data_IF_345599121073
#
_entry.id   IF_345599121073
#
_cell.length_a   1.000
_cell.length_b   1.000
_cell.length_c   1.000
_cell.angle_alpha   90.00
_cell.angle_beta   90.00
_cell.angle_gamma   90.00
#
_symmetry.space_group_name_H-M   'P 1'
#
loop_
_entity.id
_entity.type
_entity.pdbx_description
1 polymer ?
#
# COMPACT_ATOMS: atom_id res chain seq x y z
N UNK A 1 33.12 28.51 -22.15
CA UNK A 1 32.11 27.53 -21.97
C UNK A 1 30.79 26.97 -21.38
N UNK A 2 29.90 27.21 -22.69
CA UNK A 2 28.63 27.16 -22.26
C UNK A 2 28.24 25.63 -21.78
N UNK A 3 28.52 25.52 -20.49
CA UNK A 3 27.57 23.86 -20.42
C UNK A 3 26.62 23.84 -21.27
N UNK A 4 25.90 23.36 -21.63
CA UNK A 4 24.54 22.62 -21.95
C UNK A 4 23.54 22.42 -21.28
N UNK A 5 22.65 23.65 -20.82
CA UNK A 5 21.68 23.40 -19.57
C UNK A 5 20.57 22.74 -20.82
N UNK A 6 20.37 21.41 -20.51
CA UNK A 6 19.27 21.26 -20.74
C UNK A 6 18.59 21.61 -20.18
N UNK A 7 17.60 22.60 -19.49
CA UNK A 7 17.35 22.75 -17.75
C UNK A 7 16.46 21.98 -17.41
N UNK A 8 17.19 21.94 -15.80
CA UNK A 8 17.11 20.76 -14.78
C UNK A 8 15.24 20.67 -14.91
N UNK A 9 14.65 21.95 -15.35
CA UNK A 9 13.00 22.09 -14.92
C UNK A 9 12.45 22.02 -16.51
N UNK A 10 13.38 21.54 -17.45
CA UNK A 10 12.39 20.71 -18.89
C UNK A 10 12.59 19.51 -18.12
N UNK A 11 13.81 19.00 -17.86
CA UNK A 11 13.92 17.70 -17.94
C UNK A 11 12.70 17.34 -16.69
N UNK A 12 12.92 17.65 -16.02
CA UNK A 12 11.62 17.88 -14.21
C UNK A 12 10.10 17.24 -15.25
N UNK A 13 9.65 18.85 -16.18
CA UNK A 13 8.60 18.95 -16.70
C UNK A 13 8.30 17.48 -17.59
N UNK A 14 9.66 16.73 -18.62
CA UNK A 14 9.34 15.85 -19.08
C UNK A 14 9.31 14.49 -17.93
N UNK A 15 10.08 14.49 -17.44
CA UNK A 15 9.62 13.42 -16.06
C UNK A 15 7.96 13.04 -15.84
N UNK A 16 7.58 14.15 -15.52
CA UNK A 16 6.08 15.15 -14.89
C UNK A 16 5.30 14.16 -15.79
N UNK A 17 5.45 14.59 -17.58
CA UNK A 17 4.73 13.80 -18.69
C UNK A 17 4.50 12.66 -18.52
N UNK A 18 5.75 12.11 -18.28
CA UNK A 18 6.39 10.73 -18.70
C UNK A 18 5.17 9.81 -17.57
N UNK A 19 5.21 10.32 -16.12
CA UNK A 19 4.85 9.70 -15.27
C UNK A 19 3.50 10.18 -15.49
N UNK A 20 2.66 10.90 -15.99
CA UNK A 20 1.22 11.48 -16.24
C UNK A 20 1.11 10.09 -17.05
N UNK A 21 1.79 9.83 -17.69
CA UNK A 21 1.17 8.81 -19.14
C UNK A 21 1.33 7.44 -18.74
N UNK A 22 2.19 6.69 -17.33
CA UNK A 22 2.31 5.87 -16.70
C UNK A 22 1.33 5.68 -16.00
N UNK A 23 0.66 6.62 -15.16
CA UNK A 23 -0.59 6.72 -14.79
C UNK A 23 -1.81 5.95 -15.54
N UNK A 24 -2.02 6.93 -16.36
CA UNK A 24 -2.85 6.35 -17.67
C UNK A 24 -2.83 4.83 -17.79
N UNK A 25 -1.60 4.75 -18.53
CA UNK A 25 -1.11 3.04 -18.66
C UNK A 25 -1.68 1.97 -17.56
N UNK A 26 -1.61 2.63 -16.49
CA UNK A 26 -1.69 1.77 -15.20
C UNK A 26 -3.21 1.76 -14.76
N UNK A 27 -3.94 2.50 -15.00
CA UNK A 27 -5.49 2.70 -14.58
C UNK A 27 -5.71 1.45 -15.62
N UNK A 28 -5.67 1.67 -17.14
CA UNK A 28 -5.84 1.02 -18.22
C UNK A 28 -5.38 -0.43 -18.22
N UNK A 29 -4.74 -0.88 -17.49
CA UNK A 29 -3.98 -2.54 -17.02
C UNK A 29 -4.93 -2.54 -15.70
N UNK A 30 -5.14 -1.62 -14.60
CA UNK A 30 -6.13 -2.66 -13.38
C UNK A 30 -7.27 -2.64 -13.86
N UNK A 31 -8.08 -2.18 -14.99
CA UNK A 31 -9.17 -2.43 -15.67
C UNK A 31 -9.44 -3.93 -16.29
N UNK A 32 -7.94 -3.71 -17.23
CA UNK A 32 -7.81 -4.93 -17.40
C UNK A 32 -7.92 -6.07 -16.44
N UNK A 33 -7.11 -6.15 -15.79
CA UNK A 33 -7.39 -6.88 -14.40
C UNK A 33 -8.06 -7.62 -13.95
N UNK A 34 -8.84 -6.21 -13.68
CA UNK A 34 -10.50 -6.77 -13.10
C UNK A 34 -11.43 -7.51 -14.32
N UNK A 35 -11.36 -7.23 -15.31
CA UNK A 35 -12.17 -8.05 -16.23
C UNK A 35 -10.79 -9.81 -16.66
N UNK A 36 -10.35 -9.32 -16.68
CA UNK A 36 -9.16 -11.15 -16.01
C UNK A 36 -9.69 -11.68 -15.26
N UNK A 37 -9.84 -11.20 -13.95
CA UNK A 37 -10.60 -11.53 -12.47
C UNK A 37 -11.90 -12.14 -12.76
N UNK A 38 -12.51 -11.27 -13.26
CA UNK A 38 -14.09 -11.82 -13.62
C UNK A 38 -13.94 -13.38 -14.21
N UNK A 39 -13.65 -13.14 -15.15
CA UNK A 39 -12.87 -14.79 -16.36
C UNK A 39 -12.60 -15.58 -15.42
N UNK A 40 -11.30 -15.53 -15.05
CA UNK A 40 -10.88 -16.47 -14.49
C UNK A 40 -11.42 -17.46 -12.79
N UNK A 41 -12.08 -16.36 -12.36
CA UNK A 41 -12.94 -16.91 -11.27
C UNK A 41 -14.30 -17.40 -12.03
N UNK A 42 -15.15 -17.25 -12.80
CA UNK A 42 -15.96 -17.91 -13.67
C UNK A 42 -15.50 -19.42 -14.56
N UNK A 43 -14.33 -19.13 -14.16
CA UNK A 43 -13.60 -20.59 -15.20
C UNK A 43 -12.90 -21.28 -13.70
N UNK A 44 -13.00 -20.88 -12.35
CA UNK A 44 -11.94 -21.23 -11.70
C UNK A 44 -10.44 -21.74 -11.70
N UNK A 45 -10.14 -20.62 -12.57
CA UNK A 45 -8.81 -20.39 -13.05
C UNK A 45 -7.49 -20.00 -11.56
N UNK A 46 -6.68 -19.79 -11.91
CA UNK A 46 -5.49 -19.36 -10.72
C UNK A 46 -5.31 -18.25 -11.16
N UNK A 47 -4.99 -17.22 -9.77
CA UNK A 47 -4.66 -15.89 -10.63
C UNK A 47 -3.17 -15.50 -10.91
N UNK A 48 -2.56 -16.25 -10.63
CA UNK A 48 -1.12 -15.98 -10.54
C UNK A 48 -0.95 -17.18 -12.16
N UNK A 49 -0.37 -16.96 -12.81
CA UNK A 49 0.52 -17.54 -13.78
C UNK A 49 1.68 -17.43 -13.83
N UNK A 50 3.00 -17.88 -13.27
CA UNK A 50 4.72 -18.07 -13.68
C UNK A 50 4.44 -18.44 -15.28
N UNK A 51 4.18 -18.97 -15.61
CA UNK A 51 4.50 -19.34 -17.21
C UNK A 51 3.96 -18.34 -17.65
N UNK A 52 3.20 -17.47 -18.19
CA UNK A 52 2.54 -16.35 -18.80
C UNK A 52 3.83 -14.74 -18.13
N UNK A 53 3.94 -15.06 -16.66
CA UNK A 53 4.98 -14.07 -16.50
C UNK A 53 5.97 -13.69 -17.08
N UNK A 54 6.64 -15.23 -17.08
CA UNK A 54 8.31 -15.57 -17.62
C UNK A 54 7.52 -15.00 -19.02
N UNK A 55 6.86 -16.05 -19.82
CA UNK A 55 6.78 -15.55 -20.92
C UNK A 55 6.51 -13.71 -21.36
N UNK A 56 5.57 -12.78 -20.74
CA UNK A 56 6.09 -11.85 -20.96
C UNK A 56 7.33 -11.15 -21.06
N UNK A 57 7.94 -11.38 -19.89
CA UNK A 57 9.78 -11.02 -19.57
C UNK A 57 10.08 -11.31 -20.85
N UNK A 58 10.16 -12.87 -21.13
CA UNK A 58 10.58 -13.21 -22.75
C UNK A 58 10.02 -12.58 -24.05
N UNK A 59 9.30 -12.04 -24.34
CA UNK A 59 8.50 -11.13 -25.10
C UNK A 59 9.46 -9.46 -25.25
N UNK A 60 9.22 -8.59 -23.86
CA UNK A 60 9.92 -7.73 -23.22
C UNK A 60 11.24 -7.48 -23.70
N UNK A 61 11.65 -8.48 -23.60
CA UNK A 61 13.62 -8.64 -23.60
C UNK A 61 14.16 -7.78 -22.21
N UNK A 62 12.78 -8.01 -21.06
CA UNK A 62 13.36 -6.75 -20.25
C UNK A 62 13.33 -7.83 -18.44
N UNK A 63 14.50 -7.22 -18.20
CA UNK A 63 14.71 -8.11 -16.87
C UNK A 63 14.16 -6.84 -15.81
N UNK A 64 13.76 -5.92 -15.94
CA UNK A 64 13.72 -4.65 -14.97
C UNK A 64 12.62 -5.03 -13.71
N UNK A 65 13.56 -4.66 -12.50
CA UNK A 65 12.79 -5.12 -11.62
C UNK A 65 11.02 -4.22 -11.50
N UNK A 66 11.07 -3.05 -12.42
CA UNK A 66 9.86 -2.64 -12.53
C UNK A 66 8.96 -3.53 -13.30
N UNK A 67 9.03 -4.74 -13.89
CA UNK A 67 8.20 -5.39 -14.04
C UNK A 67 7.24 -6.61 -13.02
N UNK A 68 8.09 -6.94 -12.04
CA UNK A 68 8.10 -7.52 -11.00
C UNK A 68 6.56 -6.67 -10.36
N UNK A 69 6.87 -5.41 -10.08
CA UNK A 69 5.97 -4.63 -9.04
C UNK A 69 4.97 -4.39 -10.32
N UNK A 70 4.74 -4.51 -11.77
CA UNK A 70 4.01 -4.24 -12.06
C UNK A 70 2.83 -5.67 -12.60
N UNK A 71 3.53 -6.76 -12.31
CA UNK A 71 2.70 -8.07 -12.10
C UNK A 71 2.00 -8.10 -10.62
N UNK A 72 2.91 -7.64 -9.43
CA UNK A 72 2.37 -8.22 -8.16
C UNK A 72 1.09 -7.20 -7.72
N UNK A 73 0.93 -5.71 -8.39
CA UNK A 73 -0.02 -4.87 -8.67
C UNK A 73 -0.71 -5.22 -9.22
N UNK A 74 -0.59 -5.72 -10.71
CA UNK A 74 -2.00 -6.55 -11.27
C UNK A 74 -2.58 -7.85 -10.58
N UNK A 75 -1.74 -8.65 -10.23
CA UNK A 75 -2.16 -9.89 -9.39
C UNK A 75 -3.21 -9.00 -7.99
N UNK A 76 -2.61 -8.30 -7.50
CA UNK A 76 -3.57 -7.59 -6.28
C UNK A 76 -4.99 -6.87 -6.63
N UNK A 77 -4.96 -6.24 -7.47
CA UNK A 77 -5.96 -5.68 -8.05
C UNK A 77 -7.26 -6.99 -8.45
N UNK A 78 -6.86 -8.42 -9.26
CA UNK A 78 -7.19 -9.61 -9.41
C UNK A 78 -8.02 -10.16 -8.02
N UNK A 79 -6.85 -10.07 -7.08
CA UNK A 79 -7.48 -10.79 -5.44
C UNK A 79 -8.17 -9.74 -5.21
N UNK A 80 -8.37 -8.46 -5.43
CA UNK A 80 -8.99 -7.34 -4.68
C UNK A 80 -8.07 -7.40 -3.29
N UNK A 81 -9.12 -6.24 -2.22
CA UNK A 81 -8.54 -5.98 -1.16
C UNK A 81 -8.88 -6.86 -0.10
N UNK A 82 -7.54 -7.61 0.74
CA UNK A 82 -7.93 -8.11 1.63
C UNK A 82 -8.89 -7.98 2.61
N UNK A 83 -9.75 -9.06 2.76
CA UNK A 83 -11.27 -8.93 3.70
C UNK A 83 -10.76 -9.84 5.05
N UNK A 84 -11.16 -9.60 6.28
CA UNK A 84 -10.77 -9.56 7.56
C UNK A 84 -12.19 -9.86 7.98
N UNK A 85 -12.81 -11.28 8.37
CA UNK A 85 -14.03 -10.99 8.66
C UNK A 85 -14.30 -11.12 10.00
N UNK A 86 -13.05 -11.44 10.75
CA UNK A 86 -13.15 -11.55 12.19
C UNK A 86 -12.12 -10.81 12.89
N UNK A 87 -11.95 -10.16 14.22
CA UNK A 87 -11.07 -9.53 15.05
C UNK A 87 -10.01 -10.58 15.03
N UNK A 88 -9.05 -10.00 14.90
CA UNK A 88 -7.27 -10.82 14.80
C UNK A 88 -7.09 -10.19 16.32
N UNK A 89 -6.41 -11.08 17.27
CA UNK A 89 -5.87 -10.85 18.66
C UNK A 89 -4.45 -11.62 18.18
N UNK A 90 -3.62 -10.35 18.78
CA UNK A 90 -2.14 -10.79 19.27
C UNK A 90 -1.87 -11.02 20.75
N UNK A 91 -0.84 -11.12 21.02
CA UNK A 91 -0.68 -11.59 22.05
C UNK A 91 1.43 -10.83 22.55
N UNK A 92 1.63 -9.84 23.25
CA UNK A 92 2.56 -9.34 22.98
C UNK A 92 3.30 -8.28 23.85
N UNK A 93 4.36 -8.12 23.75
CA UNK A 93 4.93 -6.60 24.32
C UNK A 93 4.52 -5.83 23.71
N UNK A 94 3.50 -4.63 24.81
CA UNK A 94 3.33 -3.31 23.73
C UNK A 94 4.29 -2.50 22.29
N UNK A 95 5.37 -2.66 22.69
CA UNK A 95 5.95 -2.24 21.16
C UNK A 95 5.76 -3.11 20.22
N UNK A 96 6.06 -4.65 20.51
CA UNK A 96 5.91 -5.37 19.69
C UNK A 96 4.55 -5.37 18.87
N UNK A 97 3.24 -5.02 19.58
CA UNK A 97 1.85 -5.09 19.17
C UNK A 97 2.06 -3.81 18.46
N UNK A 98 2.38 -2.67 18.96
CA UNK A 98 2.09 -0.89 18.12
C UNK A 98 3.18 -1.56 16.77
N UNK A 99 4.34 -2.32 16.79
CA UNK A 99 5.31 -2.68 15.80
C UNK A 99 4.25 -3.23 14.86
N UNK A 100 3.64 -4.47 15.01
CA UNK A 100 2.90 -5.04 14.20
C UNK A 100 1.64 -4.41 13.52
N UNK A 101 0.99 -3.70 14.37
CA UNK A 101 0.18 -2.71 13.91
C UNK A 101 0.60 -2.02 12.79
N UNK A 102 1.63 -1.22 13.09
CA UNK A 102 2.24 -0.44 11.81
C UNK A 102 1.93 -1.33 10.41
N UNK A 103 2.54 -2.61 10.63
CA UNK A 103 2.65 -3.38 9.41
C UNK A 103 1.45 -3.38 8.46
N UNK A 104 0.26 -4.13 9.44
CA UNK A 104 -0.93 -3.90 9.40
C UNK A 104 -1.98 -3.23 8.50
N UNK A 105 -1.50 -1.57 9.72
CA UNK A 105 -1.94 -0.55 8.86
C UNK A 105 -1.26 -0.02 7.70
N UNK A 106 -0.30 0.13 7.26
CA UNK A 106 0.61 0.68 6.32
C UNK A 106 0.55 -0.32 4.92
N UNK A 107 0.74 0.61 3.76
CA UNK A 107 0.63 0.23 2.56
C UNK A 107 1.81 1.08 2.05
N UNK A 108 2.62 0.26 0.63
CA UNK A 108 3.17 1.17 0.18
C UNK A 108 2.41 2.20 -0.52
N UNK A 109 3.00 3.23 0.08
CA UNK A 109 2.43 5.56 -0.81
C UNK A 109 1.03 5.63 0.12
N UNK A 110 1.50 5.18 1.50
CA UNK A 110 0.26 5.74 2.55
C UNK A 110 1.27 6.40 3.29
N UNK A 111 0.44 8.08 3.74
CA UNK A 111 0.98 8.88 4.55
C UNK A 111 0.53 8.60 5.90
N UNK A 112 1.22 8.86 6.55
CA UNK A 112 0.89 8.35 8.46
C UNK A 112 1.09 9.66 9.23
N UNK A 113 -0.10 10.65 9.65
CA UNK A 113 -0.14 11.74 10.14
C UNK A 113 -0.64 11.34 11.83
N UNK A 114 0.69 12.25 12.71
CA UNK A 114 0.48 12.16 14.01
C UNK A 114 1.84 13.03 14.83
N UNK A 115 1.49 13.57 15.81
CA UNK A 115 2.75 14.46 15.78
C UNK A 115 3.95 13.81 17.12
N UNK A 116 2.84 12.69 18.39
CA UNK A 116 3.41 11.61 19.34
C UNK A 116 3.75 10.07 18.42
N UNK A 117 3.30 10.14 17.76
CA UNK A 117 3.50 8.25 17.36
C UNK A 117 4.24 7.17 17.82
N UNK A 118 4.56 6.44 18.27
CA UNK A 118 5.15 5.52 19.11
C UNK A 118 6.41 4.98 18.17
N UNK A 119 7.72 4.61 18.34
CA UNK A 119 8.43 4.62 17.35
C UNK A 119 8.79 2.99 16.95
N UNK A 120 8.05 2.32 17.79
CA UNK A 120 7.78 0.75 17.15
C UNK A 120 6.53 1.01 15.98
N UNK A 121 5.22 1.55 16.50
CA UNK A 121 4.87 1.54 15.29
C UNK A 121 5.26 2.45 14.06
N UNK A 122 5.90 3.55 14.05
CA UNK A 122 6.95 4.29 13.07
C UNK A 122 7.63 3.23 12.21
N UNK A 123 8.21 2.58 12.89
CA UNK A 123 9.13 1.24 12.27
C UNK A 123 8.22 0.39 11.32
N UNK A 124 7.24 -0.09 11.94
CA UNK A 124 6.70 -0.84 11.28
C UNK A 124 5.40 -0.32 10.07
N UNK A 125 5.39 0.57 9.80
CA UNK A 125 4.74 1.65 9.00
C UNK A 125 5.73 1.83 7.64
N UNK A 126 6.65 2.05 7.90
CA UNK A 126 7.76 2.18 7.68
C UNK A 126 8.39 0.73 6.76
N UNK A 127 7.95 -0.20 7.21
CA UNK A 127 8.72 -1.52 6.74
C UNK A 127 7.59 -1.73 5.75
N UNK A 128 6.22 -1.55 5.86
CA UNK A 128 5.34 -1.69 4.76
C UNK A 128 5.18 -0.79 3.78
N UNK A 129 6.29 -0.06 3.83
CA UNK A 129 6.30 1.63 2.79
C UNK A 129 5.24 2.42 2.61
N UNK A 130 5.05 2.46 4.46
CA UNK A 130 4.25 3.52 4.32
C UNK A 130 5.18 4.82 5.05
N UNK A 131 4.87 6.11 4.49
CA UNK A 131 5.71 7.67 5.31
C UNK A 131 5.35 7.91 6.24
N UNK A 132 5.85 8.40 7.43
CA UNK A 132 5.44 9.18 8.32
C UNK A 132 5.52 10.71 7.85
N UNK A 133 4.82 11.38 8.46
CA UNK A 133 4.69 12.55 8.37
C UNK A 133 4.35 13.24 9.81
N UNK A 134 5.38 13.76 10.91
CA UNK A 134 5.20 14.11 11.80
C UNK A 134 3.92 15.78 11.73
N UNK A 135 2.64 15.85 11.52
CA UNK A 135 2.04 16.70 11.77
C UNK A 135 0.58 16.75 12.30
N UNK A 136 0.11 16.97 13.21
CA UNK A 136 -1.69 17.14 13.44
C UNK A 136 -2.48 17.16 12.48
N UNK A 137 -2.16 17.65 11.29
CA UNK A 137 -2.97 17.60 10.06
C UNK A 137 -4.68 16.73 10.25
N UNK A 138 -5.40 17.52 9.83
CA UNK A 138 -7.08 16.88 10.01
C UNK A 138 -6.95 15.73 8.00
N UNK A 139 -7.24 14.66 8.31
CA UNK A 139 -6.93 13.72 7.45
C UNK A 139 -8.81 13.47 6.99
N UNK A 140 -8.93 12.83 5.98
CA UNK A 140 -10.50 11.93 5.72
C UNK A 140 -10.41 11.03 7.16
N UNK A 141 -9.35 10.22 6.94
CA UNK A 141 -9.65 9.06 7.98
C UNK A 141 -8.76 9.17 8.95
N UNK A 142 -9.00 9.17 10.31
CA UNK A 142 -8.41 9.01 11.71
C UNK A 142 -8.81 8.30 12.56
N UNK A 143 -7.90 7.12 12.55
CA UNK A 143 -7.72 5.92 13.72
C UNK A 143 -7.47 7.17 14.79
N UNK A 144 -8.54 6.48 16.10
CA UNK A 144 -7.51 6.52 17.36
C UNK A 144 -8.01 5.56 18.20
N UNK A 145 -6.57 5.10 18.53
CA UNK A 145 -6.35 3.93 18.89
C UNK A 145 -6.91 3.70 20.48
N UNK A 146 -6.68 5.31 20.88
CA UNK A 146 -6.80 5.48 22.47
C UNK A 146 -8.67 5.43 22.73
N UNK A 147 -9.60 5.52 21.56
CA UNK A 147 -10.65 5.05 22.10
C UNK A 147 -10.98 3.22 22.01
N UNK A 148 -10.33 2.87 21.29
CA UNK A 148 -10.47 1.22 21.96
C UNK A 148 -11.21 0.71 20.33
N UNK A 149 -11.47 1.72 19.42
CA UNK A 149 -11.90 1.01 18.14
C UNK A 149 -10.87 1.82 17.41
N UNK A 150 -11.03 1.05 16.06
CA UNK A 150 -11.10 -0.34 15.38
C UNK A 150 -9.53 -1.09 16.04
N UNK A 151 -8.99 -0.28 16.72
CA UNK A 151 -8.11 -1.33 17.33
C UNK A 151 -7.99 -1.13 19.40
N UNK A 152 -8.41 -2.30 19.97
CA UNK A 152 -8.01 -2.08 21.07
C UNK A 152 -6.82 -2.85 22.01
N UNK A 153 -5.87 -2.19 22.59
CA UNK A 153 -5.19 -2.99 23.34
C UNK A 153 -5.04 -2.74 24.99
N UNK A 154 -5.46 -3.84 25.47
CA UNK A 154 -5.58 -4.36 26.87
C UNK A 154 -4.61 -5.47 27.48
N UNK A 155 -4.09 -5.41 28.38
CA UNK A 155 -3.10 -6.37 29.20
C UNK A 155 -2.60 -6.98 28.20
N UNK A 156 -1.31 -6.42 27.74
CA UNK A 156 -0.40 -7.69 26.79
C UNK A 156 -0.87 -8.18 25.75
N UNK A 157 -2.42 -7.58 25.08
CA UNK A 157 -3.10 -8.12 24.34
C UNK A 157 -3.83 -6.90 23.09
N UNK A 158 -3.35 -7.20 21.77
CA UNK A 158 -4.40 -6.57 20.63
C UNK A 158 -5.12 -6.98 20.26
N UNK A 159 -6.46 -6.40 20.10
CA UNK A 159 -7.46 -6.90 19.24
C UNK A 159 -7.58 -6.03 18.12
N UNK A 160 -7.15 -6.15 16.97
CA UNK A 160 -7.62 -5.66 15.49
C UNK A 160 -9.06 -5.82 15.07
N UNK A 161 -10.06 -5.13 14.87
CA UNK A 161 -10.96 -5.27 14.51
C UNK A 161 -11.52 -5.19 12.52
N UNK A 162 -11.98 -5.44 12.13
CA UNK A 162 -12.09 -5.89 10.76
C UNK A 162 -12.28 -3.92 9.58
N UNK A 163 -12.47 -3.46 10.54
CA UNK A 163 -12.82 -1.65 9.99
C UNK A 163 -11.57 -1.10 9.67
N UNK A 164 -10.33 -1.74 10.36
CA UNK A 164 -9.06 -1.60 10.31
C UNK A 164 -8.56 -1.29 8.54
N UNK A 165 -9.03 -2.11 8.09
CA UNK A 165 -8.92 -2.81 6.56
C UNK A 165 -9.95 -1.68 5.65
N UNK A 166 -10.88 -0.87 6.04
CA UNK A 166 -11.35 -0.08 5.54
C UNK A 166 -10.58 0.78 5.35
N UNK A 167 -10.35 1.62 6.62
CA UNK A 167 -9.05 2.30 6.89
C UNK A 167 -8.31 2.66 6.04
N UNK A 168 -7.45 1.43 5.91
CA UNK A 168 -5.87 0.87 5.03
C UNK A 168 -6.43 1.44 3.34
N UNK A 169 -7.76 0.73 3.05
CA UNK A 169 -8.09 0.84 1.75
C UNK A 169 -8.89 1.67 0.90
N UNK A 170 -9.27 2.50 1.82
CA UNK A 170 -10.10 3.82 1.04
C UNK A 170 -9.25 5.05 1.32
N UNK A 171 -7.95 5.06 1.68
CA UNK A 171 -7.11 6.57 1.28
C UNK A 171 -6.00 6.08 1.31
N UNK A 172 -5.21 7.19 0.99
CA UNK A 172 -3.52 7.18 1.18
C UNK A 172 -2.84 7.95 2.13
N UNK A 173 -4.14 8.50 3.00
CA UNK A 173 -3.24 9.69 4.08
C UNK A 173 -4.47 8.91 4.72
N UNK A 174 -3.69 8.35 6.49
CA UNK A 174 -4.39 8.30 7.58
C UNK A 174 -3.91 9.21 8.61
N UNK A 175 -4.38 9.70 9.68
CA UNK A 175 -4.31 10.42 10.48
C UNK A 175 -4.22 9.54 11.63
N UNK A 176 -2.83 9.33 12.50
CA UNK A 176 -3.21 8.05 14.21
C UNK A 176 -3.22 8.81 15.30
N UNK A 177 -3.98 8.71 16.14
CA UNK A 177 -3.71 9.48 17.91
C UNK A 177 -3.92 7.91 18.18
N UNK A 178 -3.46 8.29 19.83
CA UNK A 178 -3.14 7.10 20.50
C UNK A 178 -3.03 8.01 22.02
#
# INVERSE_FOLDING_TARGET
MVVHFIDLEDLRARVLENTRKLVLLMNERMDLAKQIAAIKNVHGMQIRDPEREASVRRELKSDNPILNLIFEATILEQTGSPVMDHPVEIAGGREDMLFILGLFLCRPGMEIYGSRLPDSFISGCSLSGGHFVPSDRSCENTLDIGSGFPVMIDGGRMTIFPEILRLRNTGNSLRVIF
#
